data_IF_247563098014
#
_entry.id   IF_247563098014
#
_cell.length_a   1.000
_cell.length_b   1.000
_cell.length_c   1.000
_cell.angle_alpha   90.00
_cell.angle_beta   90.00
_cell.angle_gamma   90.00
#
_symmetry.space_group_name_H-M   'P 1'
#
loop_
_entity.id
_entity.type
_entity.pdbx_description
1 polymer ?
#
# COMPACT_ATOMS: atom_id res chain seq x y z
N UNK A 1 -27.59 -1.53 -17.85
CA UNK A 1 -27.69 -1.12 -16.56
C UNK A 1 -26.63 -0.14 -16.12
N UNK A 2 -27.16 0.86 -15.44
CA UNK A 2 -25.99 2.23 -15.37
C UNK A 2 -25.47 1.37 -13.48
N UNK A 3 -24.34 1.36 -13.75
CA UNK A 3 -23.75 0.81 -11.90
C UNK A 3 -22.79 2.28 -11.61
N UNK A 4 -22.56 2.48 -10.64
CA UNK A 4 -21.64 4.21 -10.65
C UNK A 4 -20.44 3.11 -10.20
N UNK A 5 -19.83 1.68 -9.93
CA UNK A 5 -18.94 1.08 -9.32
C UNK A 5 -18.07 1.11 -11.03
N UNK A 6 -18.96 0.72 -11.84
CA UNK A 6 -18.55 0.20 -13.18
C UNK A 6 -18.40 1.69 -13.83
N UNK A 7 -18.85 2.66 -13.97
CA UNK A 7 -18.62 3.76 -14.11
C UNK A 7 -17.21 4.51 -13.72
N UNK A 8 -16.73 4.41 -12.61
CA UNK A 8 -15.97 5.10 -11.75
C UNK A 8 -14.70 4.06 -11.93
N UNK A 9 -14.59 2.58 -12.46
CA UNK A 9 -13.52 2.31 -13.03
C UNK A 9 -13.32 2.41 -14.52
N UNK A 10 -14.50 2.41 -15.29
CA UNK A 10 -14.31 2.78 -16.92
C UNK A 10 -13.27 4.36 -17.05
N UNK A 11 -13.81 4.99 -15.97
CA UNK A 11 -13.27 6.92 -16.05
C UNK A 11 -12.14 6.95 -15.31
N UNK A 12 -11.20 5.74 -14.48
CA UNK A 12 -10.18 5.52 -14.13
C UNK A 12 -8.96 6.12 -15.14
N UNK A 13 -8.08 6.69 -14.80
CA UNK A 13 -6.72 6.73 -15.35
C UNK A 13 -5.74 7.62 -14.88
N UNK A 14 -4.45 6.74 -15.09
CA UNK A 14 -3.22 7.75 -14.07
C UNK A 14 -3.33 8.88 -14.67
N UNK A 15 -2.93 9.90 -12.78
CA UNK A 15 -2.91 10.96 -12.65
C UNK A 15 -1.44 11.20 -12.40
N UNK A 16 -0.90 12.01 -12.92
CA UNK A 16 1.00 12.66 -12.64
C UNK A 16 1.01 13.93 -12.62
N UNK A 17 -0.51 14.94 -12.63
CA UNK A 17 -0.22 16.46 -12.73
C UNK A 17 -0.85 16.36 -11.31
N UNK A 18 -0.95 16.84 -10.06
CA UNK A 18 -1.30 17.17 -8.93
C UNK A 18 -1.80 18.22 -8.61
N UNK A 19 -3.22 19.13 -8.16
CA UNK A 19 -3.04 20.08 -7.64
C UNK A 19 -2.54 20.59 -6.48
N UNK A 20 -2.31 21.98 -5.89
CA UNK A 20 -1.39 22.64 -4.90
C UNK A 20 -3.12 22.29 -3.44
N UNK A 21 -4.13 21.38 -3.70
CA UNK A 21 -4.59 20.51 -2.60
C UNK A 21 -4.44 20.13 -2.32
N UNK A 22 -4.05 20.04 -0.27
CA UNK A 22 -3.61 19.19 0.12
C UNK A 22 -4.08 18.27 0.61
N UNK A 23 -4.42 16.74 0.57
CA UNK A 23 -4.67 16.07 1.04
C UNK A 23 -5.05 16.04 3.02
N UNK A 24 -6.04 16.41 2.78
CA UNK A 24 -6.61 15.83 4.46
C UNK A 24 -6.52 15.04 5.22
N UNK A 25 -6.41 15.22 6.66
CA UNK A 25 -6.51 13.80 7.65
C UNK A 25 -7.53 12.90 7.51
N UNK A 26 -8.81 13.63 7.04
CA UNK A 26 -9.83 12.62 6.90
C UNK A 26 -9.93 11.76 5.52
N UNK A 27 -9.16 12.16 4.43
CA UNK A 27 -8.92 11.71 3.01
C UNK A 27 -8.09 10.75 2.97
N UNK A 28 -6.95 11.20 4.04
CA UNK A 28 -5.35 10.07 3.93
C UNK A 28 -6.25 8.64 4.97
N UNK A 29 -7.06 9.04 6.02
CA UNK A 29 -7.09 7.86 6.79
C UNK A 29 -8.43 6.86 5.73
N UNK A 30 -9.51 7.51 5.15
CA UNK A 30 -10.39 6.92 4.53
C UNK A 30 -9.32 6.34 3.32
N UNK A 31 -8.21 6.76 2.54
CA UNK A 31 -7.12 5.98 1.61
C UNK A 31 -7.08 4.49 2.23
N UNK A 32 -6.26 4.50 3.38
CA UNK A 32 -5.39 3.69 4.36
C UNK A 32 -6.50 2.73 4.60
N UNK A 33 -7.84 3.37 5.18
CA UNK A 33 -8.96 2.44 5.46
C UNK A 33 -9.54 1.46 4.21
N UNK A 34 -9.63 2.24 3.22
CA UNK A 34 -9.63 1.86 1.73
C UNK A 34 -8.73 0.37 1.72
N UNK A 35 -7.59 0.64 1.58
CA UNK A 35 -6.89 -0.73 1.74
C UNK A 35 -6.94 -1.63 2.36
N UNK A 36 -7.62 -1.12 4.04
CA UNK A 36 -7.76 -2.73 4.83
C UNK A 36 -8.71 -3.08 5.02
N UNK A 37 -9.62 -2.56 3.62
CA UNK A 37 -11.11 -3.31 3.45
C UNK A 37 -10.77 -4.26 1.96
N UNK A 38 -9.22 -4.17 1.33
CA UNK A 38 -9.29 -5.34 0.39
C UNK A 38 -9.56 -6.83 0.98
N UNK A 39 -9.38 -7.74 0.42
CA UNK A 39 -9.99 -9.05 1.07
C UNK A 39 -8.33 -9.66 0.91
N UNK A 40 -8.02 -10.64 1.90
CA UNK A 40 -6.61 -11.13 1.77
C UNK A 40 -6.75 -12.65 1.91
N UNK A 41 -5.88 -13.50 1.93
CA UNK A 41 -6.05 -15.17 1.69
C UNK A 41 -6.03 -15.67 3.39
N UNK A 42 -7.02 -16.00 3.80
CA UNK A 42 -7.18 -16.40 4.87
C UNK A 42 -7.05 -15.01 6.09
N UNK A 43 -7.79 -14.05 5.30
CA UNK A 43 -7.54 -12.45 6.41
C UNK A 43 -6.12 -12.55 7.08
N UNK A 44 -5.56 -12.89 6.71
CA UNK A 44 -4.03 -13.19 6.81
C UNK A 44 -3.09 -11.36 6.95
N UNK A 45 -3.59 -10.63 6.07
CA UNK A 45 -3.01 -9.48 5.60
C UNK A 45 -1.40 -9.18 5.71
N UNK A 46 -0.82 -9.95 5.13
CA UNK A 46 0.46 -10.20 4.86
C UNK A 46 1.17 -8.89 4.15
N UNK A 47 1.11 -7.81 4.54
CA UNK A 47 1.27 -6.34 4.00
C UNK A 47 1.81 -5.22 5.18
N UNK A 48 2.88 -4.48 4.29
CA UNK A 48 2.55 -2.98 5.39
C UNK A 48 2.59 -1.95 4.60
N UNK A 49 1.44 -1.26 4.90
CA UNK A 49 1.31 -0.20 4.43
C UNK A 49 2.91 1.07 5.22
N UNK A 50 3.23 2.08 4.32
CA UNK A 50 4.28 3.01 4.98
C UNK A 50 3.61 4.10 4.06
N UNK A 51 2.95 5.16 5.14
CA UNK A 51 2.78 6.50 4.82
C UNK A 51 4.42 7.52 4.59
N UNK A 52 4.81 7.61 3.57
CA UNK A 52 5.81 8.25 3.46
C UNK A 52 5.97 10.38 3.24
N UNK A 53 6.12 10.65 4.16
CA UNK A 53 5.64 11.94 4.62
C UNK A 53 7.00 12.76 4.43
N UNK A 54 8.28 12.34 4.53
CA UNK A 54 9.24 13.03 4.24
C UNK A 54 9.65 13.37 3.19
N UNK A 55 9.92 14.86 2.78
CA UNK A 55 10.23 15.14 1.28
C UNK A 55 11.14 14.63 0.84
N UNK A 56 12.52 14.67 1.57
CA UNK A 56 14.03 14.20 1.01
C UNK A 56 13.35 12.51 0.71
N UNK A 57 12.96 11.88 1.57
CA UNK A 57 12.61 10.20 0.93
C UNK A 57 12.01 10.48 -0.41
N UNK A 58 10.92 10.99 -0.15
CA UNK A 58 10.29 11.27 -1.58
C UNK A 58 10.80 11.70 -2.79
N UNK A 59 11.87 12.73 -2.78
CA UNK A 59 12.68 12.87 -3.52
C UNK A 59 13.60 12.00 -4.00
N UNK A 60 14.03 11.65 -3.06
CA UNK A 60 15.16 10.31 -3.25
C UNK A 60 14.25 8.87 -4.36
N UNK A 61 13.10 8.86 -3.74
CA UNK A 61 12.18 7.74 -4.55
C UNK A 61 11.68 7.67 -5.99
N UNK A 62 11.26 9.43 -6.19
CA UNK A 62 11.49 9.86 -7.14
C UNK A 62 12.55 9.22 -8.05
N UNK A 63 14.04 9.68 -7.79
CA UNK A 63 14.89 9.35 -8.48
C UNK A 63 14.83 8.01 -8.69
N UNK A 64 15.22 7.08 -7.96
CA UNK A 64 15.39 5.96 -7.49
C UNK A 64 14.20 5.05 -8.28
N UNK A 65 12.94 5.68 -8.98
CA UNK A 65 11.82 5.01 -9.21
C UNK A 65 11.71 5.07 -11.16
N UNK A 66 13.05 5.96 -11.56
CA UNK A 66 13.26 6.15 -13.04
C UNK A 66 12.88 7.48 -13.07
N UNK A 67 13.56 8.61 -12.40
CA UNK A 67 13.57 10.23 -12.15
C UNK A 67 11.92 10.00 -12.31
N UNK A 68 10.87 9.69 -12.27
CA UNK A 68 9.30 9.93 -11.60
C UNK A 68 9.12 11.41 -10.93
N UNK A 69 9.20 12.70 -11.22
CA UNK A 69 8.98 13.75 -10.47
C UNK A 69 7.80 13.74 -9.48
N UNK A 70 6.52 13.16 -10.23
CA UNK A 70 4.92 12.94 -9.46
C UNK A 70 5.43 12.48 -8.24
N UNK A 71 6.44 11.27 -7.53
CA UNK A 71 6.83 10.97 -6.92
C UNK A 71 6.35 11.87 -5.66
N UNK A 72 7.95 12.26 -6.08
CA UNK A 72 8.09 13.78 -4.77
C UNK A 72 6.66 14.59 -4.63
N UNK A 73 6.22 15.08 -5.96
CA UNK A 73 5.17 16.26 -6.12
C UNK A 73 3.69 15.69 -5.35
N UNK A 74 3.50 14.21 -5.58
CA UNK A 74 2.42 13.77 -4.67
C UNK A 74 1.76 14.02 -3.65
N UNK A 75 0.81 14.55 -3.42
CA UNK A 75 0.15 14.95 -1.36
C UNK A 75 -0.14 13.94 -1.01
N UNK A 76 0.04 12.57 -1.29
CA UNK A 76 -0.07 11.18 -0.89
C UNK A 76 0.92 10.45 -0.78
N UNK A 77 1.88 10.06 -0.65
CA UNK A 77 2.54 9.20 -1.01
C UNK A 77 2.81 7.41 0.06
N UNK A 78 2.09 6.58 -0.53
CA UNK A 78 1.54 5.53 0.30
C UNK A 78 2.63 4.53 -0.36
N UNK A 79 3.20 3.32 0.42
CA UNK A 79 4.18 2.25 -0.11
C UNK A 79 3.52 1.20 0.46
N UNK A 80 3.42 0.02 -0.15
CA UNK A 80 2.72 -1.47 0.10
C UNK A 80 3.84 -2.23 -0.10
N UNK A 81 4.08 -3.10 1.23
CA UNK A 81 5.22 -3.96 1.14
C UNK A 81 4.61 -4.91 1.45
N UNK A 82 5.13 -6.65 0.70
CA UNK A 82 4.97 -7.64 1.40
C UNK A 82 5.46 -8.18 2.94
N UNK A 83 4.82 -8.42 3.40
CA UNK A 83 5.39 -8.55 4.39
C UNK A 83 5.18 -10.23 5.51
N UNK A 84 5.59 -10.60 5.20
CA UNK A 84 5.51 -11.85 5.39
C UNK A 84 5.75 -12.27 7.09
N UNK A 85 6.68 -11.20 7.52
CA UNK A 85 7.45 -11.33 8.83
C UNK A 85 6.30 -11.41 9.57
N UNK A 86 5.55 -10.68 9.77
CA UNK A 86 4.62 -9.93 11.05
C UNK A 86 4.00 -10.64 11.30
N UNK A 87 3.36 -11.88 11.11
CA UNK A 87 2.89 -13.21 11.69
C UNK A 87 4.21 -14.33 12.07
N UNK A 88 5.36 -14.26 11.69
CA UNK A 88 6.28 -15.06 12.19
C UNK A 88 6.73 -14.70 13.80
N UNK A 89 6.53 -13.25 13.62
CA UNK A 89 6.94 -12.64 14.78
C UNK A 89 5.81 -12.47 15.92
N UNK A 90 4.61 -12.43 15.28
CA UNK A 90 3.37 -12.54 16.58
C UNK A 90 3.62 -14.06 16.82
N UNK A 91 3.89 -15.23 15.98
CA UNK A 91 3.75 -16.42 16.81
C UNK A 91 4.87 -16.96 17.10
N UNK A 92 5.95 -15.97 17.20
CA UNK A 92 7.06 -16.20 18.46
C UNK A 92 7.08 -15.38 19.87
N UNK A 93 6.41 -13.84 19.38
CA UNK A 93 6.00 -13.20 20.72
C UNK A 93 4.91 -14.03 21.32
N UNK A 94 3.90 -15.35 20.81
CA UNK A 94 3.20 -15.84 21.47
C UNK A 94 3.70 -17.13 22.21
N UNK A 95 4.79 -17.84 21.94
CA UNK A 95 5.71 -19.03 21.60
C UNK A 95 5.55 -19.85 20.99
N UNK A 96 4.83 -19.89 20.13
CA UNK A 96 4.58 -20.96 19.37
C UNK A 96 5.89 -20.90 18.28
N UNK A 97 6.74 -21.87 18.01
CA UNK A 97 7.52 -22.33 17.19
C UNK A 97 6.91 -22.31 15.68
N UNK A 98 7.03 -21.21 14.79
CA UNK A 98 6.24 -21.35 13.64
C UNK A 98 7.33 -21.56 12.67
N UNK A 99 7.29 -22.29 11.23
CA UNK A 99 7.88 -22.87 10.32
C UNK A 99 8.71 -21.17 9.89
N UNK A 100 9.46 -21.18 8.85
CA UNK A 100 10.27 -19.97 8.37
C UNK A 100 9.25 -20.49 6.97
N UNK A 101 9.20 -18.68 6.72
CA UNK A 101 8.16 -18.03 5.58
C UNK A 101 9.07 -19.05 4.17
N UNK A 102 8.31 -19.87 3.49
CA UNK A 102 9.10 -20.04 1.95
C UNK A 102 8.33 -18.67 0.99
N UNK A 103 9.23 -19.60 -0.39
CA UNK A 103 8.34 -19.00 -1.56
C UNK A 103 7.15 -18.64 -1.34
N UNK A 104 5.94 -20.01 -1.22
CA UNK A 104 4.86 -19.66 -1.21
C UNK A 104 4.41 -18.55 -0.62
N UNK A 105 4.14 -18.30 0.84
CA UNK A 105 4.17 -17.28 1.53
C UNK A 105 4.55 -15.55 1.05
N UNK A 106 6.06 -15.92 0.48
CA UNK A 106 6.09 -14.62 -0.40
C UNK A 106 5.50 -14.02 -1.52
N UNK A 107 4.83 -15.26 -2.32
CA UNK A 107 4.04 -14.74 -3.57
C UNK A 107 2.74 -14.60 -2.99
N UNK A 108 2.07 -15.00 -1.90
CA UNK A 108 0.83 -14.73 -0.99
C UNK A 108 1.07 -13.07 -0.74
N UNK A 109 2.19 -12.84 0.10
CA UNK A 109 2.59 -11.52 0.50
C UNK A 109 2.33 -10.41 -0.11
N UNK A 110 2.68 -10.79 -1.41
CA UNK A 110 3.03 -9.85 -2.77
C UNK A 110 1.34 -10.02 -3.67
N UNK A 111 0.61 -10.62 -3.63
CA UNK A 111 -0.77 -10.75 -3.29
C UNK A 111 -1.73 -9.98 -3.00
N UNK A 112 -1.37 -10.22 -1.66
CA UNK A 112 -2.39 -8.99 -0.46
C UNK A 112 -1.83 -7.84 -0.39
N UNK A 113 -0.56 -7.48 -0.61
CA UNK A 113 0.34 -5.78 -0.96
C UNK A 113 -0.20 -5.45 -2.21
#
# INVERSE_FOLDING_TARGET
>A
MENEVLRQLEARKSVRVFTDEPVTAEERRASVHAAFMAPTAGNQQLYTILDITDPALRGRMADLCDHQPMIAAAPLCLVFLADCRRWLEAYRMAGAAPRDPGDGDLLLAAADA
#
